data_IF_784925594718
#
_entry.id   IF_784925594718
#
_cell.length_a   1.000
_cell.length_b   1.000
_cell.length_c   1.000
_cell.angle_alpha   90.00
_cell.angle_beta   90.00
_cell.angle_gamma   90.00
#
_symmetry.space_group_name_H-M   'P 1'
#
loop_
_entity.id
_entity.type
_entity.pdbx_description
1 polymer ?
#
# COMPACT_ATOMS: atom_id res chain seq x y z
N UNK A 1 -26.05 27.15 1.61
CA UNK A 1 -26.45 25.91 0.11
C UNK A 1 -26.59 24.70 1.40
N UNK A 2 -27.67 24.07 1.69
CA UNK A 2 -27.80 22.82 3.15
C UNK A 2 -27.50 21.97 1.83
N UNK A 3 -26.60 20.91 2.56
CA UNK A 3 -26.20 19.50 1.58
C UNK A 3 -27.17 18.69 1.79
N UNK A 4 -28.28 18.56 2.52
CA UNK A 4 -29.19 17.83 2.84
C UNK A 4 -30.40 18.35 1.70
N UNK A 5 -30.47 19.67 1.42
CA UNK A 5 -30.93 19.90 0.54
C UNK A 5 -30.76 19.31 -1.00
N UNK A 6 -29.96 19.50 -1.31
CA UNK A 6 -28.86 18.86 -2.37
C UNK A 6 -28.78 18.16 -2.75
N UNK A 7 -28.96 17.11 -1.45
CA UNK A 7 -28.99 15.62 -1.82
C UNK A 7 -30.25 15.27 -2.08
N UNK A 8 -31.30 15.80 -1.86
CA UNK A 8 -32.88 15.81 -1.90
C UNK A 8 -33.10 16.13 -3.45
N UNK A 9 -32.68 17.23 -3.78
CA UNK A 9 -32.81 17.49 -5.26
C UNK A 9 -31.98 16.79 -6.66
N UNK A 10 -30.76 15.86 -6.09
CA UNK A 10 -29.98 15.45 -6.95
C UNK A 10 -30.61 14.05 -7.61
N UNK A 11 -30.35 13.91 -8.76
CA UNK A 11 -31.12 12.53 -9.27
C UNK A 11 -30.87 11.56 -9.01
N UNK A 12 -31.61 10.78 -9.47
CA UNK A 12 -30.86 8.91 -8.99
C UNK A 12 -29.53 8.35 -9.18
N UNK A 13 -29.25 9.01 -10.69
CA UNK A 13 -27.93 7.99 -11.11
C UNK A 13 -26.32 8.79 -10.15
N UNK A 14 -26.68 10.44 -10.55
CA UNK A 14 -26.25 11.49 -9.55
C UNK A 14 -25.70 10.91 -7.63
N UNK A 15 -26.72 10.50 -7.09
CA UNK A 15 -26.52 10.00 -5.74
C UNK A 15 -26.09 9.14 -5.54
N UNK A 16 -26.36 7.46 -6.80
CA UNK A 16 -25.20 6.37 -6.75
C UNK A 16 -23.91 6.88 -7.33
N UNK A 17 -23.56 7.89 -7.96
CA UNK A 17 -21.87 8.56 -7.88
C UNK A 17 -21.52 9.09 -6.90
N UNK A 18 -22.23 9.62 -5.84
CA UNK A 18 -21.75 10.24 -4.53
C UNK A 18 -21.47 9.21 -3.76
N UNK A 19 -22.74 8.34 -3.69
CA UNK A 19 -21.89 7.04 -2.45
C UNK A 19 -21.25 5.73 -2.83
N UNK A 20 -20.71 6.11 -4.23
CA UNK A 20 -19.52 5.41 -5.05
C UNK A 20 -18.81 6.25 -4.38
N UNK A 21 -18.20 7.78 -4.90
CA UNK A 21 -17.16 8.16 -4.01
C UNK A 21 -17.17 8.19 -2.43
N UNK A 22 -17.82 8.07 -1.91
CA UNK A 22 -17.85 8.34 -0.28
C UNK A 22 -17.58 6.48 0.09
N UNK A 23 -17.84 5.79 -0.90
CA UNK A 23 -16.87 4.42 -0.28
C UNK A 23 -15.68 4.37 -0.76
N UNK A 24 -15.45 5.06 -2.04
CA UNK A 24 -14.00 5.03 -2.47
C UNK A 24 -12.62 5.71 -1.09
N UNK A 25 -13.47 6.82 -0.87
CA UNK A 25 -12.87 7.65 -0.08
C UNK A 25 -12.51 7.17 1.54
N UNK A 26 -13.50 6.14 2.06
CA UNK A 26 -13.45 5.15 3.37
C UNK A 26 -12.75 4.13 3.26
N UNK A 27 -12.60 3.38 1.85
CA UNK A 27 -11.51 2.60 1.71
C UNK A 27 -10.24 3.33 1.55
N UNK A 28 -9.80 3.92 0.82
CA UNK A 28 -8.32 5.05 0.92
C UNK A 28 -7.91 5.38 2.34
N UNK A 29 -8.86 5.80 3.15
CA UNK A 29 -8.28 6.49 4.57
C UNK A 29 -7.78 5.06 5.25
N UNK A 30 -8.95 3.80 5.13
CA UNK A 30 -9.13 2.80 6.25
C UNK A 30 -7.64 1.99 5.60
N UNK A 31 -7.59 2.14 4.33
CA UNK A 31 -5.85 1.22 4.00
C UNK A 31 -4.64 2.35 4.18
N UNK A 32 -4.71 3.37 4.31
CA UNK A 32 -3.91 4.40 4.24
C UNK A 32 -3.50 3.85 5.96
N UNK A 33 -4.32 4.43 6.96
CA UNK A 33 -4.31 3.69 8.24
C UNK A 33 -3.73 2.84 8.81
N UNK A 34 -4.34 1.69 8.10
CA UNK A 34 -3.90 -0.16 8.57
C UNK A 34 -2.74 0.49 7.78
N UNK A 35 -1.76 0.63 6.68
CA UNK A 35 -0.62 0.34 5.76
C UNK A 35 0.63 1.54 6.87
N UNK A 36 -0.10 2.55 7.47
CA UNK A 36 0.75 3.09 8.43
C UNK A 36 1.45 2.43 9.71
N UNK A 37 0.13 1.79 10.00
CA UNK A 37 0.13 1.23 11.20
C UNK A 37 1.34 0.14 11.01
N UNK A 38 1.04 -0.48 10.10
CA UNK A 38 1.66 -1.87 9.64
C UNK A 38 3.14 -0.99 9.70
N UNK A 39 3.74 -0.08 9.14
CA UNK A 39 5.14 0.21 8.36
C UNK A 39 5.96 0.31 9.90
N UNK A 40 4.85 1.33 10.54
CA UNK A 40 5.31 2.09 12.19
C UNK A 40 5.69 0.39 12.58
N UNK A 41 5.13 -0.67 12.78
CA UNK A 41 5.38 -1.43 13.36
C UNK A 41 6.47 -2.29 12.82
N UNK A 42 6.46 -2.45 11.62
CA UNK A 42 7.79 -3.17 10.74
C UNK A 42 8.69 -2.39 11.29
N UNK A 43 8.98 -1.11 11.01
CA UNK A 43 10.70 -0.31 11.37
C UNK A 43 10.88 -0.55 13.07
N UNK A 44 10.01 -0.28 14.34
CA UNK A 44 10.21 -0.67 15.45
C UNK A 44 10.97 -1.90 15.08
N UNK A 45 10.17 -3.16 14.74
CA UNK A 45 10.89 -4.43 15.05
C UNK A 45 11.52 -4.70 14.14
N UNK A 46 12.40 -4.13 12.96
CA UNK A 46 12.88 -4.32 12.05
C UNK A 46 14.45 -3.56 13.07
N UNK A 47 14.49 -2.47 13.78
CA UNK A 47 15.43 -1.42 14.42
C UNK A 47 15.79 -2.31 15.89
N UNK A 48 14.70 -2.76 16.71
CA UNK A 48 15.23 -3.80 17.42
C UNK A 48 15.91 -5.46 17.18
N UNK A 49 15.35 -5.77 15.88
CA UNK A 49 15.80 -7.18 15.37
C UNK A 49 17.53 -7.51 15.14
N UNK A 50 17.87 -6.42 14.14
CA UNK A 50 19.03 -6.20 13.51
C UNK A 50 20.36 -6.31 14.70
N UNK A 51 20.05 -5.80 15.60
CA UNK A 51 21.44 -5.65 16.25
C UNK A 51 21.47 -6.84 17.18
N UNK A 52 19.81 -7.97 17.34
CA UNK A 52 19.99 -8.96 18.69
C UNK A 52 20.60 -9.89 16.94
N UNK A 53 20.36 -10.00 16.01
CA UNK A 53 20.65 -11.40 15.20
C UNK A 53 22.21 -11.22 14.88
N UNK A 54 22.57 -9.41 14.67
CA UNK A 54 23.99 -9.34 14.48
C UNK A 54 24.88 -10.23 15.43
N UNK A 55 24.62 -9.79 16.69
CA UNK A 55 24.96 -10.91 17.92
C UNK A 55 25.19 -12.08 17.83
N UNK A 56 23.77 -12.37 17.71
CA UNK A 56 23.74 -14.40 17.62
C UNK A 56 24.88 -14.84 16.44
N UNK A 57 25.08 -14.08 15.16
CA UNK A 57 26.00 -14.27 14.35
C UNK A 57 26.96 -14.20 14.62
N UNK A 58 27.55 -13.37 15.11
CA UNK A 58 29.06 -12.85 15.66
C UNK A 58 29.36 -14.06 16.46
N UNK A 59 28.84 -14.55 17.56
CA UNK A 59 28.69 -15.53 18.48
C UNK A 59 28.82 -16.69 17.68
N UNK A 60 28.41 -17.01 16.51
CA UNK A 60 28.77 -18.45 16.37
C UNK A 60 27.28 -19.14 15.93
N UNK A 61 26.31 -18.31 16.66
CA UNK A 61 24.94 -19.12 17.10
C UNK A 61 24.06 -18.64 16.10
N UNK A 62 24.24 -19.88 14.68
CA UNK A 62 23.03 -20.07 13.97
C UNK A 62 21.86 -20.20 13.96
N UNK A 63 21.55 -21.42 14.78
CA UNK A 63 19.95 -21.76 15.38
C UNK A 63 19.60 -20.62 16.36
N UNK A 64 20.50 -19.76 17.37
CA UNK A 64 19.78 -18.98 18.15
C UNK A 64 18.59 -17.68 17.29
N UNK A 65 19.62 -17.12 15.87
CA UNK A 65 19.57 -16.67 15.05
C UNK A 65 18.11 -16.79 14.41
N UNK A 66 18.24 -17.97 14.10
CA UNK A 66 16.96 -18.37 13.46
C UNK A 66 15.91 -18.42 14.63
N UNK A 67 16.11 -18.87 15.26
CA UNK A 67 14.88 -18.91 16.60
C UNK A 67 14.38 -17.13 17.03
N UNK A 68 15.62 -16.09 17.13
CA UNK A 68 14.89 -15.09 17.44
C UNK A 68 14.02 -14.22 15.92
N UNK A 69 14.33 -15.04 14.95
CA UNK A 69 13.63 -14.38 13.57
C UNK A 69 12.62 -15.03 13.78
N UNK A 70 12.32 -15.90 13.89
CA UNK A 70 10.40 -16.66 14.12
C UNK A 70 9.90 -16.26 15.42
N UNK A 71 10.48 -15.25 16.12
CA UNK A 71 9.54 -15.49 17.49
C UNK A 71 8.39 -14.25 17.02
N UNK A 72 7.63 -14.10 17.24
CA UNK A 72 6.06 -13.29 17.20
C UNK A 72 6.76 -11.78 17.54
N UNK A 73 7.64 -11.55 18.28
CA UNK A 73 7.90 -9.84 18.45
C UNK A 73 8.40 -9.32 17.30
N UNK A 74 8.96 -10.23 16.25
CA UNK A 74 9.36 -9.99 14.87
C UNK A 74 8.39 -10.13 13.66
N UNK A 75 7.22 -10.33 14.15
CA UNK A 75 6.09 -10.92 12.77
C UNK A 75 6.27 -10.20 11.78
N UNK A 76 6.24 -8.47 12.29
CA UNK A 76 6.11 -7.49 11.26
C UNK A 76 7.39 -7.00 10.62
N UNK A 77 8.41 -7.42 11.20
CA UNK A 77 9.90 -6.93 10.42
C UNK A 77 10.23 -7.42 9.31
N UNK A 78 10.04 -6.78 8.32
CA UNK A 78 10.55 -7.33 7.14
C UNK A 78 12.35 -7.80 6.84
N UNK A 79 13.07 -6.71 7.90
CA UNK A 79 14.14 -7.41 8.07
C UNK A 79 14.38 -8.88 8.40
N UNK A 80 13.55 -9.21 9.51
CA UNK A 80 13.88 -10.80 10.04
C UNK A 80 13.21 -11.65 9.10
N UNK A 81 12.06 -11.55 8.05
CA UNK A 81 11.89 -12.47 7.27
C UNK A 81 12.33 -12.31 6.06
N UNK A 82 13.62 -11.78 5.82
CA UNK A 82 14.50 -11.74 4.65
C UNK A 82 16.16 -12.15 5.37
N UNK A 83 16.28 -12.03 6.23
CA UNK A 83 17.46 -12.50 7.21
C UNK A 83 17.11 -13.95 7.38
N UNK A 84 15.82 -14.46 8.02
CA UNK A 84 16.08 -15.60 8.26
C UNK A 84 15.93 -16.44 6.92
N UNK A 85 15.24 -16.27 5.35
CA UNK A 85 15.65 -17.06 4.72
C UNK A 85 16.85 -17.22 4.12
N UNK A 86 17.91 -16.54 4.45
CA UNK A 86 19.26 -16.62 4.45
C UNK A 86 19.77 -17.53 5.41
N UNK A 87 19.40 -17.64 6.57
CA UNK A 87 20.13 -18.16 7.50
C UNK A 87 19.49 -19.75 7.50
N UNK A 88 18.39 -19.88 7.12
CA UNK A 88 17.75 -21.34 6.43
C UNK A 88 18.15 -21.78 5.62
N UNK A 89 18.55 -21.30 4.33
CA UNK A 89 19.44 -22.26 3.44
C UNK A 89 20.73 -22.48 3.64
N UNK A 90 21.19 -21.23 4.22
CA UNK A 90 22.49 -21.86 4.64
C UNK A 90 23.08 -23.38 5.63
N UNK A 91 22.00 -23.18 6.83
CA UNK A 91 21.52 -24.56 7.44
C UNK A 91 21.24 -25.59 6.67
N UNK A 92 20.66 -25.33 5.60
CA UNK A 92 19.82 -26.65 4.93
C UNK A 92 21.12 -27.08 4.57
N UNK A 93 21.61 -26.30 3.55
CA UNK A 93 22.53 -26.81 3.01
C UNK A 93 24.14 -27.69 3.97
N UNK A 94 24.65 -26.58 5.05
CA UNK A 94 25.35 -27.14 5.98
C UNK A 94 25.21 -28.63 6.56
N UNK A 95 23.78 -28.85 6.75
CA UNK A 95 22.84 -29.86 6.90
C UNK A 95 22.96 -31.00 6.10
N UNK A 96 22.78 -30.90 4.78
CA UNK A 96 22.75 -31.96 3.84
C UNK A 96 23.74 -32.79 3.42
N UNK A 97 24.78 -32.25 3.84
CA UNK A 97 26.41 -33.17 3.59
C UNK A 97 26.77 -33.04 2.64
N UNK A 98 26.23 -32.45 1.56
CA UNK A 98 26.78 -32.28 0.11
C UNK A 98 28.00 -31.61 0.19
N UNK A 99 29.45 -32.41 -0.43
CA UNK A 99 30.32 -31.03 -0.76
C UNK A 99 30.56 -30.30 -1.74
N UNK A 100 29.71 -28.80 -1.38
CA UNK A 100 29.34 -28.43 -2.38
C UNK A 100 30.80 -27.14 -1.85
N UNK A 101 31.16 -26.83 -2.76
CA UNK A 101 32.15 -25.67 -3.14
C UNK A 101 31.23 -24.35 -2.41
N UNK A 102 32.08 -23.54 -1.45
CA UNK A 102 31.77 -22.60 -0.85
C UNK A 102 31.31 -21.86 -1.71
N UNK A 103 31.11 -21.51 -2.62
CA UNK A 103 30.80 -20.50 -3.96
C UNK A 103 29.08 -20.72 -4.10
N UNK A 104 28.91 -22.37 -4.43
CA UNK A 104 27.64 -22.84 -4.28
C UNK A 104 26.38 -22.88 -3.22
N UNK A 105 27.14 -22.79 -2.22
CA UNK A 105 26.34 -22.02 -0.96
C UNK A 105 26.49 -20.89 -0.68
N UNK A 106 27.16 -19.82 -0.91
CA UNK A 106 26.63 -18.24 -1.05
C UNK A 106 25.88 -17.87 -1.76
N UNK A 107 25.90 -19.02 -3.46
CA UNK A 107 24.88 -18.29 -4.00
C UNK A 107 23.53 -18.95 -4.00
N UNK A 108 23.56 -20.35 -3.18
CA UNK A 108 22.01 -20.60 -3.01
C UNK A 108 21.20 -19.58 -1.34
N UNK A 109 22.32 -19.43 -0.45
CA UNK A 109 21.69 -18.23 0.35
C UNK A 109 21.36 -16.93 -0.29
N UNK A 110 22.28 -16.62 -1.61
CA UNK A 110 21.77 -15.43 -1.99
C UNK A 110 20.47 -15.47 -3.09
N UNK A 111 20.11 -16.58 -3.78
CA UNK A 111 18.94 -16.63 -4.17
C UNK A 111 17.67 -16.57 -3.10
N UNK A 112 18.26 -17.59 -1.96
CA UNK A 112 17.02 -17.87 -0.88
C UNK A 112 16.45 -15.78 -0.54
N UNK A 113 17.41 -15.25 -0.10
CA UNK A 113 17.53 -13.90 0.51
C UNK A 113 16.85 -12.83 -0.69
N UNK A 114 17.04 -12.88 -2.18
CA UNK A 114 16.12 -12.43 -3.00
C UNK A 114 14.85 -12.64 -3.47
N UNK A 115 14.44 -13.99 -3.00
CA UNK A 115 13.24 -14.34 -3.25
C UNK A 115 12.12 -14.19 -1.59
N UNK A 116 13.13 -13.94 -0.52
CA UNK A 116 12.33 -13.44 0.19
C UNK A 116 12.11 -11.98 0.31
N UNK A 117 13.30 -11.46 0.09
CA UNK A 117 13.11 -9.63 -0.47
C UNK A 117 12.08 -9.24 -1.67
N UNK A 118 11.69 -10.05 -2.55
CA UNK A 118 10.83 -10.00 -3.41
C UNK A 118 9.28 -9.97 -3.12
N UNK A 119 9.54 -11.34 -2.25
CA UNK A 119 7.94 -11.30 -1.59
C UNK A 119 7.67 -10.69 -0.23
N UNK A 120 8.48 -10.35 0.41
CA UNK A 120 8.29 -9.20 1.29
C UNK A 120 7.63 -7.76 0.90
N UNK A 121 8.59 -7.63 -0.05
CA UNK A 121 7.98 -6.36 -1.41
C UNK A 121 6.81 -6.13 -1.69
N UNK A 122 6.34 -7.39 -2.12
CA UNK A 122 4.82 -7.60 -2.77
C UNK A 122 3.94 -7.90 -1.85
N UNK A 123 4.53 -8.26 -0.48
CA UNK A 123 3.40 -7.79 0.92
C UNK A 123 3.74 -6.93 1.46
N UNK A 124 4.60 -6.04 1.04
CA UNK A 124 3.96 -4.17 1.58
C UNK A 124 3.67 -3.59 0.94
N UNK A 125 3.43 -4.02 -0.58
CA UNK A 125 2.70 -3.34 -1.59
C UNK A 125 1.19 -3.80 -1.19
N UNK A 126 1.02 -4.59 -0.67
CA UNK A 126 -0.94 -4.87 -0.46
C UNK A 126 -1.87 -3.47 -0.11
N UNK A 127 -2.54 -3.00 -0.85
CA UNK A 127 -3.42 -1.84 -0.96
C UNK A 127 -3.67 -1.18 -1.73
N UNK A 128 -2.09 -0.50 -1.88
CA UNK A 128 -1.79 0.41 -2.50
C UNK A 128 -2.41 0.53 -3.94
N UNK A 129 -2.26 -0.84 -4.66
CA UNK A 129 -2.98 -0.95 -5.96
C UNK A 129 -4.98 -0.23 -5.61
N UNK A 130 -5.30 -0.23 -4.61
CA UNK A 130 -6.72 0.47 -4.42
C UNK A 130 -6.59 1.91 -4.30
N UNK A 131 -5.78 2.45 -3.36
CA UNK A 131 -5.13 4.10 -3.63
C UNK A 131 -4.68 4.14 -4.73
N UNK A 132 -4.47 3.92 -5.90
CA UNK A 132 -3.60 4.50 -6.86
C UNK A 132 -5.19 4.05 -8.01
N UNK A 133 -5.61 3.43 -7.67
CA UNK A 133 -7.10 3.32 -8.54
C UNK A 133 -8.33 4.85 -8.35
N UNK A 134 -8.15 4.56 -6.78
CA UNK A 134 -9.22 5.92 -6.07
C UNK A 134 -8.53 6.92 -6.53
N UNK A 135 -7.24 7.24 -6.58
CA UNK A 135 -6.41 8.51 -7.13
C UNK A 135 -7.17 8.73 -8.35
N UNK A 136 -6.62 7.63 -9.59
CA UNK A 136 -6.93 7.87 -11.04
C UNK A 136 -8.28 8.12 -11.23
N UNK A 137 -9.47 6.88 -10.88
CA UNK A 137 -10.70 7.32 -10.73
C UNK A 137 -11.81 8.20 -10.37
N UNK A 138 -11.48 8.32 -9.04
CA UNK A 138 -12.23 9.19 -8.66
C UNK A 138 -13.13 10.42 -9.19
N UNK A 139 -11.72 11.14 -10.01
CA UNK A 139 -11.67 12.27 -10.55
C UNK A 139 -12.71 12.18 -12.09
N UNK A 140 -13.03 10.48 -11.90
CA UNK A 140 -13.59 10.46 -13.81
C UNK A 140 -15.17 10.33 -13.01
N UNK A 141 -15.45 9.97 -11.84
CA UNK A 141 -16.51 9.60 -11.49
C UNK A 141 -17.30 10.94 -11.12
N UNK A 142 -16.25 11.94 -10.75
CA UNK A 142 -16.63 13.32 -10.41
C UNK A 142 -17.00 13.64 -11.77
N UNK A 143 -16.82 13.81 -12.59
CA UNK A 143 -16.87 14.21 -14.25
C UNK A 143 -18.20 13.87 -14.83
N UNK A 144 -18.12 12.34 -14.55
CA UNK A 144 -19.48 11.47 -14.98
C UNK A 144 -20.21 12.04 -14.04
N UNK A 145 -20.56 12.49 -12.59
CA UNK A 145 -21.53 12.91 -12.50
C UNK A 145 -21.93 14.68 -12.55
N UNK A 146 -20.70 15.35 -13.21
CA UNK A 146 -21.42 16.79 -14.08
C UNK A 146 -21.96 16.14 -15.02
N UNK A 147 -21.41 15.30 -16.03
CA UNK A 147 -22.45 14.72 -17.19
C UNK A 147 -23.57 14.90 -16.94
N UNK A 148 -23.97 14.41 -16.14
CA UNK A 148 -25.63 13.35 -16.05
C UNK A 148 -26.14 14.56 -14.98
N UNK A 149 -25.60 15.36 -14.28
CA UNK A 149 -26.39 16.57 -13.56
C UNK A 149 -26.47 17.45 -14.64
N UNK A 150 -25.77 17.83 -15.32
CA UNK A 150 -26.00 18.82 -16.79
C UNK A 150 -27.22 18.14 -17.85
N UNK A 151 -27.16 17.12 -18.17
CA UNK A 151 -27.99 16.30 -18.96
C UNK A 151 -29.50 16.45 -18.39
N UNK A 152 -29.49 16.18 -16.78
CA UNK A 152 -30.75 16.48 -16.01
C UNK A 152 -31.93 17.65 -15.95
N UNK A 153 -30.31 18.79 -15.77
CA UNK A 153 -30.83 20.29 -15.75
C UNK A 153 -31.45 20.61 -17.02
N UNK A 154 -31.19 20.10 -18.26
CA UNK A 154 -31.67 20.74 -19.49
C UNK A 154 -32.83 19.74 -19.85
N UNK A 155 -33.37 18.04 -19.48
CA UNK A 155 -34.20 17.73 -19.63
C UNK A 155 -35.38 18.18 -18.47
N UNK A 156 -34.94 18.82 -17.33
CA UNK A 156 -36.21 19.12 -16.69
C UNK A 156 -36.72 20.77 -17.40
N UNK A 157 -35.66 21.22 -18.13
CA UNK A 157 -36.04 22.77 -18.95
C UNK A 157 -37.26 22.20 -20.27
N UNK A 158 -36.65 21.18 -21.10
CA UNK A 158 -37.64 20.91 -21.97
C UNK A 158 -38.95 20.01 -21.30
N UNK A 159 -38.92 19.73 -20.47
CA UNK A 159 -40.18 18.72 -19.46
C UNK A 159 -41.16 19.97 -19.47
N UNK A 160 -40.74 21.00 -18.81
CA UNK A 160 -41.26 22.24 -18.11
C UNK A 160 -41.77 23.66 -18.59
N UNK A 161 -41.38 23.80 -19.94
CA UNK A 161 -41.05 24.58 -20.92
C UNK A 161 -40.91 26.06 -20.68
N UNK A 162 -40.32 26.20 -19.39
CA UNK A 162 -39.76 27.17 -18.23
C UNK A 162 -38.44 27.50 -18.08
N UNK A 163 -37.87 27.72 -19.18
CA UNK A 163 -36.67 27.66 -19.47
C UNK A 163 -36.03 29.04 -18.72
N UNK A 164 -36.36 29.54 -17.27
CA UNK A 164 -35.86 30.33 -15.95
C UNK A 164 -34.58 30.06 -16.18
N UNK A 165 -33.43 30.65 -15.79
CA UNK A 165 -31.98 30.73 -15.65
C UNK A 165 -31.88 29.98 -14.24
N UNK A 166 -32.99 30.13 -13.46
CA UNK A 166 -33.23 29.33 -12.11
C UNK A 166 -33.27 28.09 -11.85
N UNK A 167 -34.07 27.10 -12.72
CA UNK A 167 -33.82 25.97 -12.77
C UNK A 167 -32.85 24.98 -13.44
N UNK A 168 -31.89 25.99 -14.66
CA UNK A 168 -30.34 25.45 -14.95
C UNK A 168 -29.44 25.66 -14.11
N UNK A 169 -29.59 26.76 -12.99
CA UNK A 169 -28.38 26.97 -12.30
C UNK A 169 -28.42 25.92 -11.01
N UNK A 170 -29.61 25.49 -10.80
CA UNK A 170 -29.72 24.78 -9.68
C UNK A 170 -29.09 23.10 -10.31
N UNK A 171 -29.48 22.68 -11.19
CA UNK A 171 -28.48 21.60 -11.52
C UNK A 171 -27.55 21.42 -11.85
N UNK A 172 -26.72 23.15 -12.78
CA UNK A 172 -25.35 23.06 -13.11
C UNK A 172 -24.73 22.86 -11.31
N UNK A 173 -25.37 23.69 -10.37
CA UNK A 173 -24.42 23.78 -9.44
C UNK A 173 -23.99 22.62 -8.61
N UNK A 174 -25.63 21.50 -8.73
CA UNK A 174 -25.39 20.13 -8.38
C UNK A 174 -24.08 19.39 -8.51
N UNK A 175 -24.49 19.26 -10.03
CA UNK A 175 -23.55 18.96 -10.83
C UNK A 175 -21.74 19.24 -10.55
N UNK A 176 -21.27 20.76 -10.62
CA UNK A 176 -20.37 21.01 -9.95
C UNK A 176 -19.65 20.59 -8.96
N UNK A 177 -20.56 20.12 -7.65
CA UNK A 177 -20.45 19.44 -6.42
C UNK A 177 -19.46 18.02 -6.71
N UNK A 178 -20.93 17.47 -7.57
CA UNK A 178 -19.89 16.52 -7.95
C UNK A 178 -18.41 16.23 -8.77
N UNK A 179 -17.99 17.34 -9.16
CA UNK A 179 -16.94 17.10 -9.50
C UNK A 179 -16.09 17.21 -8.53
N UNK A 180 -16.47 18.23 -7.46
CA UNK A 180 -15.40 19.28 -6.73
C UNK A 180 -14.91 17.34 -4.80
N UNK A 181 -16.38 16.90 -5.11
CA UNK A 181 -16.11 15.83 -4.31
C UNK A 181 -15.32 14.55 -4.85
N UNK A 182 -15.26 14.53 -6.38
CA UNK A 182 -14.61 13.70 -6.98
C UNK A 182 -13.10 14.14 -6.65
N UNK A 183 -13.15 15.01 -6.77
CA UNK A 183 -11.24 15.88 -6.42
C UNK A 183 -11.31 15.77 -4.83
N UNK A 184 -11.76 15.76 -4.17
CA UNK A 184 -11.79 16.13 -2.68
C UNK A 184 -11.29 14.27 -2.05
N UNK A 185 -11.66 13.44 -3.21
CA UNK A 185 -11.74 12.11 -2.92
C UNK A 185 -10.43 11.57 -3.23
N UNK A 186 -9.77 12.20 -4.52
CA UNK A 186 -8.94 11.80 -5.55
C UNK A 186 -7.41 12.16 -4.54
N UNK A 187 -7.59 13.42 -4.35
CA UNK A 187 -6.41 13.64 -4.16
C UNK A 187 -5.61 13.16 -2.55
N UNK A 188 -6.00 13.35 -1.89
CA UNK A 188 -5.84 12.35 -0.48
C UNK A 188 -5.15 10.86 -1.01
N UNK A 189 -6.24 10.42 -1.81
CA UNK A 189 -5.75 9.32 -2.14
C UNK A 189 -4.22 9.13 -3.06
N UNK A 190 -4.05 9.78 -4.03
CA UNK A 190 -2.78 10.10 -4.35
C UNK A 190 -1.52 10.10 -3.02
N UNK A 191 -1.80 11.19 -2.17
CA UNK A 191 -0.81 11.25 -1.71
C UNK A 191 -0.64 10.19 -0.54
N UNK A 192 -1.38 9.66 0.19
CA UNK A 192 -1.43 8.15 0.57
C UNK A 192 -0.64 7.55 -0.19
N UNK A 193 -0.45 6.68 -1.90
CA UNK A 193 -0.29 6.41 -2.25
C UNK A 193 1.44 6.37 -2.24
N UNK A 194 1.63 7.95 -2.92
CA UNK A 194 3.21 8.13 -2.96
C UNK A 194 3.70 8.32 -1.52
N UNK A 195 3.33 9.06 -0.31
CA UNK A 195 3.98 8.60 0.59
C UNK A 195 4.17 6.80 0.55
N UNK A 196 3.45 5.81 1.21
CA UNK A 196 3.36 4.86 1.02
C UNK A 196 4.72 3.99 0.01
N UNK A 197 4.18 4.16 -1.12
CA UNK A 197 5.56 4.03 -2.16
C UNK A 197 6.84 3.90 -1.79
N UNK A 198 6.86 5.35 -1.15
CA UNK A 198 8.42 6.09 -0.96
C UNK A 198 8.84 5.20 0.54
N UNK A 199 7.43 4.92 1.92
CA UNK A 199 8.15 3.98 2.61
C UNK A 199 8.17 2.59 2.49
N UNK A 200 8.09 2.15 1.20
CA UNK A 200 8.08 0.59 1.05
C UNK A 200 9.73 0.93 -0.03
N UNK A 201 9.95 1.78 -0.60
CA UNK A 201 11.61 2.27 -1.21
C UNK A 201 12.21 2.06 -0.30
N UNK A 202 12.34 2.55 0.82
CA UNK A 202 13.30 2.49 1.75
C UNK A 202 13.27 1.73 2.41
N UNK A 203 12.36 0.60 2.65
CA UNK A 203 12.21 -0.98 3.23
C UNK A 203 13.29 -1.71 2.36
N UNK A 204 13.12 -1.56 1.42
CA UNK A 204 13.95 -2.19 0.12
C UNK A 204 15.19 -2.53 0.44
N UNK A 205 15.77 -0.86 0.59
CA UNK A 205 16.92 -0.48 0.88
C UNK A 205 17.57 -1.18 1.76
N UNK A 206 16.75 -1.25 3.12
CA UNK A 206 17.10 -1.86 4.33
C UNK A 206 17.20 -3.45 4.22
N UNK A 207 16.57 -3.85 3.22
CA UNK A 207 16.57 -5.08 2.99
C UNK A 207 17.85 -6.05 2.09
N UNK A 208 18.14 -4.88 1.32
CA UNK A 208 19.42 -5.38 0.28
C UNK A 208 20.38 -4.95 0.97
N UNK A 209 20.33 -4.15 2.03
CA UNK A 209 22.08 -3.95 2.74
C UNK A 209 21.78 -4.80 4.04
N UNK A 210 20.92 -5.23 4.85
CA UNK A 210 20.64 -6.41 5.43
C UNK A 210 21.21 -7.82 5.16
N UNK A 211 21.04 -8.06 3.44
CA UNK A 211 21.12 -8.87 3.24
C UNK A 211 22.59 -8.99 2.36
N UNK A 212 23.08 -7.83 1.83
CA UNK A 212 24.28 -8.04 1.96
C UNK A 212 25.50 -8.52 2.82
N UNK A 213 24.83 -7.61 4.24
CA UNK A 213 25.93 -7.94 5.31
C UNK A 213 25.89 -9.11 5.75
N UNK A 214 24.82 -10.01 5.31
CA UNK A 214 24.14 -11.38 5.83
C UNK A 214 25.11 -11.96 4.70
N UNK A 215 25.28 -11.79 3.81
CA UNK A 215 25.85 -12.84 2.24
C UNK A 215 27.41 -12.59 3.12
N UNK A 216 27.96 -11.12 3.25
CA UNK A 216 29.57 -10.88 3.41
C UNK A 216 29.97 -11.89 4.97
N UNK A 217 29.04 -12.10 5.67
CA UNK A 217 29.54 -13.03 7.09
C UNK A 217 29.37 -14.61 6.88
N UNK A 218 28.60 -14.57 5.70
CA UNK A 218 29.30 -16.23 5.49
C UNK A 218 30.04 -16.77 4.36
N UNK A 219 30.93 -15.37 3.32
CA UNK A 219 31.80 -15.70 2.61
C UNK A 219 32.90 -15.74 3.58
N UNK A 220 32.78 -15.10 5.19
CA UNK A 220 33.91 -14.83 5.81
C UNK A 220 34.39 -16.09 6.36
N UNK A 221 32.67 -16.96 6.56
CA UNK A 221 33.09 -18.03 7.26
C UNK A 221 33.57 -19.32 6.74
#
# INVERSE_FOLDING_TARGET
MDLLEMWEQMGAPVRILMLVLALMSMLSVGIFFERVFTFLQAQKQSKLFAPQVAKHLKDGKLKDGIAASQSKNFKYSHLAKVVLAGMQEYQFQKDTGLELDKEDVVDSVRRAIQRASALTSVDLKKGLGVLATVGSTAVFVGLLATTLGVINAFQGIAQTGSGGLGAVSGGISEALVGTAIGLFVAIPAVWFYNYLTGRIEYFNVEMDNSSSELVDYFIKK
#
